data_IF_374717866523
#
_entry.id   IF_374717866523
#
_cell.length_a   1.000
_cell.length_b   1.000
_cell.length_c   1.000
_cell.angle_alpha   90.00
_cell.angle_beta   90.00
_cell.angle_gamma   90.00
#
_symmetry.space_group_name_H-M   'P 1'
#
loop_
_entity.id
_entity.type
_entity.pdbx_description
1 polymer ?
#
# COMPACT_ATOMS: atom_id res chain seq x y z
N UNK A 1 2.00 32.82 21.47
CA UNK A 1 1.22 31.85 20.56
C UNK A 1 1.98 30.10 20.86
N UNK A 2 1.79 29.90 21.80
CA UNK A 2 2.56 28.93 22.18
C UNK A 2 2.90 27.06 21.11
N UNK A 3 3.98 27.19 20.37
CA UNK A 3 4.71 26.30 19.51
C UNK A 3 3.81 25.11 19.81
N UNK A 4 3.02 24.57 18.78
CA UNK A 4 2.52 23.48 19.11
C UNK A 4 3.64 22.26 19.24
N UNK A 5 3.40 21.52 20.37
CA UNK A 5 3.91 20.10 20.84
C UNK A 5 3.95 19.45 19.66
N UNK A 6 5.54 18.95 19.51
CA UNK A 6 5.94 17.30 17.99
C UNK A 6 4.69 16.46 17.90
N UNK A 7 3.96 16.10 19.52
CA UNK A 7 3.07 14.99 19.33
C UNK A 7 1.98 15.32 18.70
N UNK A 8 1.78 16.83 19.19
CA UNK A 8 0.37 17.09 18.53
C UNK A 8 0.36 17.03 17.23
N UNK A 9 1.31 17.63 16.71
CA UNK A 9 1.58 17.60 15.12
C UNK A 9 1.88 16.55 14.48
N UNK A 10 2.51 15.09 14.83
CA UNK A 10 2.55 14.18 14.66
C UNK A 10 1.03 13.24 14.54
N UNK A 11 0.26 13.86 15.97
CA UNK A 11 -1.38 13.11 15.80
C UNK A 11 -2.37 13.85 14.62
N UNK A 12 -2.01 15.25 14.71
CA UNK A 12 -2.66 15.68 13.28
C UNK A 12 -2.21 15.24 12.08
N UNK A 13 -1.48 15.08 11.73
CA UNK A 13 -0.78 14.18 10.27
C UNK A 13 -1.00 13.03 10.31
N UNK A 14 -1.12 12.18 11.64
CA UNK A 14 -1.31 10.63 11.18
C UNK A 14 -3.30 10.45 11.08
N UNK A 15 -3.47 11.13 11.16
CA UNK A 15 -5.02 11.70 11.49
C UNK A 15 -6.01 12.16 9.95
N UNK A 16 -4.54 13.00 9.07
CA UNK A 16 -5.06 13.38 7.67
C UNK A 16 -4.68 12.36 6.75
N UNK A 17 -3.36 11.56 7.28
CA UNK A 17 -2.95 10.12 6.91
C UNK A 17 -4.05 9.09 6.46
N UNK A 18 -5.13 9.00 7.58
CA UNK A 18 -5.75 8.00 7.77
C UNK A 18 -6.76 8.29 6.87
N UNK A 19 -7.11 9.49 7.26
CA UNK A 19 -8.48 10.12 6.12
C UNK A 19 -7.94 9.85 4.96
N UNK A 20 -6.92 10.55 4.10
CA UNK A 20 -7.15 10.50 3.01
C UNK A 20 -5.63 9.53 2.33
N UNK A 21 -6.22 8.69 1.82
CA UNK A 21 -5.01 7.25 1.44
C UNK A 21 -4.19 8.33 -0.08
N UNK A 22 -5.08 9.23 -0.62
CA UNK A 22 -4.09 10.47 -1.85
C UNK A 22 -3.43 11.31 -1.24
N UNK A 23 -3.53 12.01 0.10
CA UNK A 23 -2.66 12.51 0.66
C UNK A 23 -1.22 11.82 0.94
N UNK A 24 -1.93 10.81 2.01
CA UNK A 24 -0.66 9.56 1.97
C UNK A 24 0.01 9.09 1.40
N UNK A 25 -0.32 9.15 0.18
CA UNK A 25 0.33 8.25 -0.70
C UNK A 25 1.01 9.28 -1.74
N UNK A 26 1.12 10.45 -1.84
CA UNK A 26 2.01 11.95 -2.42
C UNK A 26 2.70 12.48 -1.16
N UNK A 27 2.49 12.31 -0.67
CA UNK A 27 3.62 12.88 0.95
C UNK A 27 4.37 12.24 1.43
N UNK A 28 4.13 10.87 1.65
CA UNK A 28 5.13 10.05 2.32
C UNK A 28 5.26 8.66 1.40
N UNK A 29 4.80 8.39 0.38
CA UNK A 29 5.17 7.46 -0.34
C UNK A 29 6.35 7.52 -1.38
N UNK A 30 6.97 6.77 -1.46
CA UNK A 30 8.23 7.01 -2.41
C UNK A 30 8.57 5.86 -3.01
N UNK A 31 8.69 5.86 -4.23
CA UNK A 31 8.80 5.01 -5.40
C UNK A 31 9.90 4.63 -6.11
N UNK A 32 10.26 3.14 -6.68
CA UNK A 32 11.20 3.17 -7.04
C UNK A 32 11.06 3.50 -8.76
N UNK A 33 11.70 4.43 -9.42
CA UNK A 33 11.51 4.75 -10.80
C UNK A 33 12.83 4.02 -11.40
N UNK A 34 12.81 3.01 -12.64
CA UNK A 34 13.77 2.51 -13.41
C UNK A 34 15.25 3.30 -13.31
N UNK A 35 14.88 4.29 -14.04
CA UNK A 35 16.05 5.25 -13.89
C UNK A 35 16.37 6.04 -13.21
N UNK A 36 15.40 6.50 -12.41
CA UNK A 36 15.70 7.92 -11.40
C UNK A 36 15.99 7.46 -9.90
N UNK A 37 15.93 6.02 -9.97
CA UNK A 37 16.18 5.84 -8.39
C UNK A 37 14.75 5.74 -7.61
N UNK A 38 14.99 6.15 -6.58
CA UNK A 38 13.71 6.65 -5.02
C UNK A 38 13.72 8.03 -5.62
N UNK A 39 12.03 8.40 -5.94
CA UNK A 39 10.85 9.43 -6.12
C UNK A 39 9.96 9.54 -5.70
N UNK A 40 9.15 10.31 -5.60
CA UNK A 40 8.11 10.94 -4.64
C UNK A 40 7.10 10.03 -5.54
N UNK A 41 6.12 9.70 -5.02
CA UNK A 41 4.59 8.96 -5.60
C UNK A 41 3.53 10.01 -5.96
N UNK A 42 4.09 10.91 -6.87
CA UNK A 42 3.15 11.50 -7.91
C UNK A 42 2.20 11.00 -8.15
N UNK A 43 1.05 11.14 -7.84
CA UNK A 43 -0.30 10.45 -8.67
C UNK A 43 -0.38 11.13 -9.86
N UNK A 44 -0.94 10.49 -10.83
CA UNK A 44 -1.75 11.36 -12.00
C UNK A 44 -2.72 11.44 -11.31
N UNK A 45 -4.02 12.74 -12.34
CA UNK A 45 -5.16 12.76 -12.31
C UNK A 45 -6.15 11.19 -12.08
N UNK A 46 -5.63 10.66 -13.26
CA UNK A 46 -6.68 9.64 -13.66
C UNK A 46 -6.24 8.25 -12.14
N UNK A 47 -5.20 8.30 -12.14
CA UNK A 47 -4.72 7.27 -10.42
C UNK A 47 -5.22 7.85 -9.39
N UNK A 48 -5.82 9.01 -9.30
CA UNK A 48 -6.71 9.74 -8.13
C UNK A 48 -7.63 9.20 -7.90
N UNK A 49 -8.16 9.49 -9.66
CA UNK A 49 -9.68 9.13 -9.88
C UNK A 49 -10.15 7.59 -9.33
N UNK A 50 -8.82 7.12 -10.13
CA UNK A 50 -9.46 5.25 -9.77
C UNK A 50 -9.31 5.39 -7.94
N UNK A 51 -8.45 5.71 -7.37
CA UNK A 51 -8.18 5.84 -6.00
C UNK A 51 -9.89 6.12 -5.08
N UNK A 52 -10.18 6.99 -5.86
CA UNK A 52 -11.85 7.43 -5.44
C UNK A 52 -12.67 6.51 -5.31
N UNK A 53 -12.86 5.50 -6.85
CA UNK A 53 -13.85 4.43 -7.04
C UNK A 53 -13.48 3.53 -6.36
N UNK A 54 -11.70 3.12 -6.24
CA UNK A 54 -11.46 1.78 -5.37
C UNK A 54 -12.23 2.01 -4.39
N UNK A 55 -12.09 3.02 -3.55
CA UNK A 55 -12.66 3.80 -1.99
C UNK A 55 -14.70 3.51 -1.96
N UNK A 56 -15.19 3.82 -3.03
CA UNK A 56 -16.46 3.85 -3.07
C UNK A 56 -17.15 2.62 -3.40
N UNK A 57 -16.37 1.92 -4.28
CA UNK A 57 -16.96 0.69 -4.38
C UNK A 57 -16.46 -0.77 -3.83
N UNK A 58 -17.24 -1.95 -3.38
CA UNK A 58 -16.32 -3.23 -2.80
C UNK A 58 -15.96 -4.11 -4.06
N UNK A 59 -16.35 -3.79 -5.19
CA UNK A 59 -15.74 -4.54 -6.23
C UNK A 59 -15.59 -3.63 -7.98
N UNK A 60 -14.33 -3.84 -8.17
CA UNK A 60 -13.72 -2.88 -9.55
C UNK A 60 -13.31 -3.68 -10.23
N UNK A 61 -13.74 -3.41 -11.79
CA UNK A 61 -12.67 -3.78 -12.92
C UNK A 61 -12.17 -3.24 -13.54
N UNK A 62 -10.55 -2.65 -13.82
CA UNK A 62 -9.95 -1.68 -13.97
C UNK A 62 -9.41 -2.02 -15.81
N UNK A 63 -9.92 -1.52 -17.01
CA UNK A 63 -9.47 -1.69 -18.04
C UNK A 63 -8.59 -0.52 -18.23
N UNK A 64 -6.92 -0.99 -18.43
CA UNK A 64 -5.80 -0.03 -19.18
C UNK A 64 -4.72 -0.91 -19.71
N UNK A 65 -4.09 -0.13 -20.33
CA UNK A 65 -3.00 -0.24 -20.99
C UNK A 65 -2.01 -0.32 -20.09
N UNK A 66 -0.71 -1.20 -20.77
CA UNK A 66 0.78 -1.47 -20.21
C UNK A 66 0.83 0.52 -19.10
N UNK A 67 1.94 0.05 -18.54
CA UNK A 67 2.49 0.72 -18.02
C UNK A 67 2.24 2.53 -17.24
N UNK A 68 0.97 2.48 -17.10
CA UNK A 68 -0.25 3.46 -16.56
C UNK A 68 0.33 3.41 -14.36
N UNK A 69 1.14 2.64 -14.39
CA UNK A 69 1.57 2.97 -12.96
C UNK A 69 0.63 2.05 -11.62
N UNK A 70 -0.86 1.34 -12.74
CA UNK A 70 -2.04 0.86 -11.57
C UNK A 70 -0.93 -0.58 -10.30
N UNK A 71 -0.41 -0.95 -10.83
CA UNK A 71 0.20 -1.83 -9.92
C UNK A 71 1.26 -0.97 -8.59
N UNK A 72 1.45 -0.17 -8.93
CA UNK A 72 2.25 1.09 -8.10
C UNK A 72 1.36 1.30 -7.05
N UNK A 73 0.13 2.29 -7.51
CA UNK A 73 -0.93 2.64 -6.71
C UNK A 73 -1.88 1.41 -6.03
N UNK A 74 -1.98 -0.47 -6.73
CA UNK A 74 -2.28 -1.03 -5.69
C UNK A 74 -1.38 -1.37 -4.39
N UNK A 75 -0.13 -1.16 -4.52
CA UNK A 75 0.51 -1.39 -3.34
C UNK A 75 0.37 -0.28 -2.57
N UNK A 76 0.51 1.14 -3.19
CA UNK A 76 0.03 2.08 -2.73
C UNK A 76 -1.53 1.77 -1.37
N UNK A 77 -2.19 1.77 -1.92
CA UNK A 77 -3.44 1.61 -1.42
C UNK A 77 -3.50 0.35 -0.41
N UNK A 78 -2.88 -0.56 -1.00
CA UNK A 78 -2.58 -1.55 0.34
C UNK A 78 -1.58 -1.64 1.09
N UNK A 79 -0.17 -0.69 1.07
CA UNK A 79 0.05 -0.21 2.58
C UNK A 79 -0.61 0.79 3.41
N UNK A 80 -2.07 1.61 2.60
CA UNK A 80 -2.31 2.44 3.49
C UNK A 80 -3.44 1.72 4.37
N UNK A 81 -4.25 0.46 3.88
CA UNK A 81 -5.04 -0.30 4.02
C UNK A 81 -4.21 -0.92 5.66
N UNK A 82 -3.31 -1.46 5.13
CA UNK A 82 -2.01 -2.06 6.31
C UNK A 82 -1.62 -1.53 7.42
N UNK A 83 -1.19 -0.09 6.84
CA UNK A 83 -0.91 1.34 8.27
C UNK A 83 -2.11 1.47 9.48
N UNK A 84 -3.36 2.09 8.45
CA UNK A 84 -4.33 2.72 9.16
C UNK A 84 -5.68 1.59 9.00
N UNK A 85 -5.80 0.28 9.19
CA UNK A 85 -6.62 -0.78 9.62
C UNK A 85 -5.99 -1.50 10.12
N UNK A 86 -6.80 -1.94 11.23
CA UNK A 86 -6.39 -3.28 11.57
C UNK A 86 -7.06 -4.41 10.96
N UNK A 87 -5.86 -5.78 11.57
CA UNK A 87 -6.26 -6.82 11.16
C UNK A 87 -6.86 -6.93 9.59
N UNK A 88 -5.73 -6.12 8.73
CA UNK A 88 -6.59 -6.44 7.48
C UNK A 88 -5.77 -7.36 6.71
N UNK A 89 -6.59 -8.34 5.86
CA UNK A 89 -5.93 -9.47 5.15
C UNK A 89 -5.92 -9.08 3.72
N UNK A 90 -4.95 -8.86 2.82
CA UNK A 90 -4.37 -8.59 1.49
C UNK A 90 -4.01 -9.93 1.07
N UNK A 91 -4.79 -10.17 -0.45
CA UNK A 91 -4.42 -11.29 -1.19
C UNK A 91 -4.14 -10.89 -2.74
N UNK A 92 -3.17 -10.92 -3.28
CA UNK A 92 -2.27 -10.69 -4.34
C UNK A 92 -2.65 -11.93 -5.40
N UNK A 93 -3.59 -11.84 -6.18
CA UNK A 93 -3.00 -12.73 -7.24
C UNK A 93 -2.78 -12.60 -8.47
N UNK A 94 -1.75 -13.22 -8.96
CA UNK A 94 -1.49 -13.07 -10.24
C UNK A 94 -1.34 -14.46 -11.15
N UNK A 95 -1.07 -14.11 -12.34
CA UNK A 95 -0.90 -15.60 -12.92
C UNK A 95 0.26 -16.49 -12.87
N UNK A 96 1.30 -15.51 -12.52
CA UNK A 96 3.04 -15.68 -12.45
C UNK A 96 3.20 -15.09 -10.56
N UNK A 97 3.74 -16.11 -10.07
CA UNK A 97 4.02 -15.78 -8.94
C UNK A 97 4.69 -14.59 -8.79
N UNK A 98 6.15 -14.37 -9.34
CA UNK A 98 6.89 -13.42 -9.42
C UNK A 98 6.20 -11.94 -9.65
N UNK A 99 5.18 -12.09 -10.29
CA UNK A 99 4.35 -10.97 -10.68
C UNK A 99 3.61 -10.42 -9.56
N UNK A 100 2.85 -11.45 -8.53
CA UNK A 100 2.49 -11.12 -7.72
C UNK A 100 3.47 -10.85 -6.52
N UNK A 101 4.46 -11.52 -6.36
CA UNK A 101 6.11 -11.28 -5.41
C UNK A 101 6.64 -9.26 -5.80
N UNK A 102 6.22 -8.89 -6.93
CA UNK A 102 6.76 -7.99 -7.35
C UNK A 102 5.65 -6.75 -6.72
N UNK A 103 4.39 -7.31 -6.85
CA UNK A 103 3.72 -6.18 -5.70
C UNK A 103 4.28 -6.05 -4.50
N UNK A 104 4.13 -7.37 -4.12
CA UNK A 104 4.86 -6.99 -2.23
C UNK A 104 6.00 -6.47 -2.12
N UNK A 105 7.18 -6.55 -3.28
CA UNK A 105 8.14 -6.11 -3.34
C UNK A 105 8.14 -4.32 -3.20
N UNK A 106 7.42 -3.52 -4.11
CA UNK A 106 6.26 -2.42 -4.12
C UNK A 106 6.06 -2.01 -2.37
N UNK A 107 5.15 -2.55 -1.94
CA UNK A 107 4.70 -2.53 -0.41
C UNK A 107 5.77 -2.14 0.63
N UNK A 108 6.22 -3.57 0.52
CA UNK A 108 8.15 -3.10 1.22
C UNK A 108 8.61 -2.32 0.74
N UNK A 109 9.21 -1.56 -0.55
CA UNK A 109 9.87 -0.63 -0.90
C UNK A 109 9.05 1.06 -0.13
N UNK A 110 7.97 1.07 -0.20
CA UNK A 110 6.92 2.07 0.12
C UNK A 110 7.07 2.64 2.07
N UNK A 111 7.39 1.09 2.56
CA UNK A 111 6.59 0.86 3.74
C UNK A 111 8.51 1.65 4.17
N UNK A 112 9.11 1.05 3.58
CA UNK A 112 11.11 0.90 4.34
C UNK A 112 11.50 2.67 4.04
N UNK A 113 10.38 3.11 3.19
CA UNK A 113 10.56 4.59 2.71
C UNK A 113 9.92 5.73 3.65
N UNK A 114 8.87 5.17 4.93
CA UNK A 114 8.50 5.93 5.49
C UNK A 114 9.10 6.88 6.66
N UNK A 115 8.71 8.01 7.46
CA UNK A 115 8.92 8.15 8.46
C UNK A 115 8.77 7.09 9.53
N UNK A 116 9.64 7.09 10.32
CA UNK A 116 9.71 6.21 11.42
C UNK A 116 8.46 6.26 12.39
N UNK A 117 7.76 7.39 12.52
CA UNK A 117 6.36 7.16 13.01
C UNK A 117 5.32 6.60 12.46
N UNK A 118 5.36 6.57 11.16
CA UNK A 118 4.32 5.68 10.63
C UNK A 118 4.58 4.54 10.32
N UNK A 119 5.95 3.99 11.04
CA UNK A 119 6.42 2.28 10.38
C UNK A 119 6.08 1.71 12.08
N UNK A 120 4.85 0.67 12.05
CA UNK A 120 4.62 -0.24 12.95
C UNK A 120 5.32 -1.47 13.18
N UNK A 121 5.89 -1.91 12.42
CA UNK A 121 7.13 -3.15 12.42
C UNK A 121 6.41 -4.13 11.68
N UNK A 122 6.80 -5.14 11.67
CA UNK A 122 6.69 -6.17 11.30
C UNK A 122 7.19 -7.61 12.18
N UNK A 123 6.17 -8.31 11.57
CA UNK A 123 6.02 -9.89 12.60
C UNK A 123 6.48 -10.73 11.66
N UNK A 124 6.22 -10.22 10.68
CA UNK A 124 6.65 -11.04 9.33
C UNK A 124 7.20 -10.21 8.05
N UNK A 125 8.43 -10.51 7.66
CA UNK A 125 9.25 -10.13 6.47
C UNK A 125 9.47 -10.65 5.68
N UNK A 126 9.25 -11.31 4.31
CA UNK A 126 9.37 -12.01 3.44
C UNK A 126 9.16 -11.52 1.91
N UNK A 127 9.30 -12.28 0.83
CA UNK A 127 9.49 -11.88 -0.39
C UNK A 127 8.03 -11.98 -0.63
N UNK A 128 7.22 -13.13 0.32
CA UNK A 128 5.58 -13.65 -0.32
C UNK A 128 4.78 -12.76 0.39
N UNK A 129 4.93 -12.52 1.60
CA UNK A 129 4.33 -11.94 2.50
C UNK A 129 4.99 -10.97 3.33
N UNK A 130 4.14 -10.22 4.00
CA UNK A 130 4.37 -8.88 4.74
C UNK A 130 3.33 -8.82 5.80
N UNK A 131 3.68 -9.30 7.22
CA UNK A 131 2.99 -8.92 8.43
C UNK A 131 3.33 -7.93 9.72
N UNK A 132 2.24 -6.62 9.54
CA UNK A 132 2.16 -5.66 10.61
C UNK A 132 2.05 -5.71 12.22
N UNK A 133 3.09 -5.74 12.81
CA UNK A 133 2.27 -5.98 14.69
C UNK A 133 1.02 -5.23 14.78
N UNK A 134 0.12 -4.68 13.87
CA UNK A 134 -1.07 -4.30 13.89
C UNK A 134 -2.53 -5.58 13.56
N UNK A 135 -1.76 -6.94 13.36
CA UNK A 135 -2.38 -7.74 12.56
C UNK A 135 -2.48 -7.72 10.80
N UNK A 136 -2.47 -6.41 10.17
CA UNK A 136 -2.52 -6.56 9.09
C UNK A 136 -1.31 -7.59 7.80
N UNK A 137 -1.89 -7.87 7.14
CA UNK A 137 -0.85 -8.68 6.42
C UNK A 137 -1.59 -8.43 4.81
N UNK A 138 -0.02 -8.35 3.96
CA UNK A 138 -0.29 -9.00 2.64
C UNK A 138 0.48 -10.47 1.83
N UNK A 139 -0.31 -10.72 1.01
CA UNK A 139 0.01 -12.11 0.73
C UNK A 139 0.22 -12.42 -0.60
N UNK A 140 1.26 -13.02 -1.49
CA UNK A 140 1.15 -13.06 -2.98
C UNK A 140 1.17 -14.03 -3.14
N UNK A 141 -0.22 -14.76 -3.77
CA UNK A 141 -0.12 -16.15 -4.21
C UNK A 141 -0.29 -16.49 -5.96
N UNK A 142 0.03 -17.30 -7.29
CA UNK A 142 0.15 -17.61 -7.85
C UNK A 142 -1.32 -17.99 -8.19
N UNK A 143 -2.05 -17.87 -9.49
CA UNK A 143 -3.16 -18.29 -9.65
C UNK A 143 -3.28 -20.04 -10.36
N UNK A 144 -2.14 -20.01 -10.58
CA UNK A 144 -1.79 -21.94 -11.20
C UNK A 144 -1.60 -22.43 -10.13
N UNK A 145 -1.53 -22.48 -8.78
CA UNK A 145 -1.54 -23.20 -7.62
C UNK A 145 -3.32 -22.93 -6.70
N UNK A 146 -3.00 -23.27 -5.74
CA UNK A 146 -4.43 -23.35 -4.73
C UNK A 146 -4.91 -22.36 -4.18
N UNK A 147 -4.67 -21.02 -4.43
CA UNK A 147 -4.86 -19.74 -4.28
C UNK A 147 -5.93 -19.30 -3.77
N UNK A 148 -6.04 -19.46 -2.35
CA UNK A 148 -7.04 -18.82 -1.35
C UNK A 148 -7.65 -19.43 -0.91
N UNK A 149 -7.88 -20.84 -0.90
CA UNK A 149 -8.10 -21.92 -0.32
C UNK A 149 -8.67 -21.86 1.32
N UNK A 150 -7.48 -21.51 2.21
CA UNK A 150 -7.37 -21.19 3.28
C UNK A 150 -7.67 -20.14 4.19
N UNK A 151 -7.71 -19.42 3.20
CA UNK A 151 -7.55 -17.51 3.90
C UNK A 151 -8.85 -16.72 3.98
N UNK A 152 -8.77 -16.41 4.72
CA UNK A 152 -10.32 -15.57 5.40
C UNK A 152 -9.95 -13.99 4.51
N UNK A 153 -9.86 -13.46 3.40
CA UNK A 153 -9.77 -12.36 3.29
C UNK A 153 -10.51 -11.10 3.66
N UNK A 154 -10.02 -9.98 4.32
CA UNK A 154 -10.86 -8.93 4.62
C UNK A 154 -11.21 -7.72 3.53
#
# INVERSE_FOLDING_TARGET
>A
MAQPNIKQIIKQEYIKCAQDPIYFMKKYCWIQHPTRGRVQFNLYPFQEGTLKLLQKNDRSIILKSRQLGISTLSAGISLWMMLFQKDKAILVVATKQDTAKNLVTKVKFMYDNLPSWLQIGFTENNKLALRLKNGSQIKAVSAAGDAGRSEAIS
#
